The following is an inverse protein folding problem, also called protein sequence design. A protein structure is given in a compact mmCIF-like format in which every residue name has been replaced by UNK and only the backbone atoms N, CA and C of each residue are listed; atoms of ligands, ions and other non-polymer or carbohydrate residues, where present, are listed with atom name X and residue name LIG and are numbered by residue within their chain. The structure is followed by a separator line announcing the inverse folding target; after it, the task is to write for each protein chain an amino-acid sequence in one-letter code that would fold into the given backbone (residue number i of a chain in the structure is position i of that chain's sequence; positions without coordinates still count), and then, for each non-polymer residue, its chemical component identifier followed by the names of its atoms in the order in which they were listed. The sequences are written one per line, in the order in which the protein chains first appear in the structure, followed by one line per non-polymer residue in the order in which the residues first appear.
data_IF_387318064562
#
_entry.id   IF_387318064562
#
_cell.length_a   1.000
_cell.length_b   1.000
_cell.length_c   1.000
_cell.angle_alpha   90.00
_cell.angle_beta   90.00
_cell.angle_gamma   90.00
#
_symmetry.space_group_name_H-M   'P 1'
#
loop_
_entity.id
_entity.type
_entity.pdbx_description
1 polymer ?
#
# COMPACT_ATOMS: atom_id res chain seq x y z
N UNK A 1 -16.90 -10.71 11.00
CA UNK A 1 -16.06 -9.98 10.65
C UNK A 1 -15.40 -9.09 11.83
N UNK A 2 -14.04 -9.12 12.25
CA UNK A 2 -13.67 -8.68 13.65
C UNK A 2 -14.57 -6.83 13.52
N UNK A 3 -15.24 -6.21 14.82
CA UNK A 3 -15.52 -4.85 14.72
C UNK A 3 -14.22 -4.00 14.41
N UNK A 4 -13.13 -4.95 14.60
CA UNK A 4 -11.69 -3.99 14.75
C UNK A 4 -11.42 -4.04 12.84
N UNK A 5 -11.62 -4.90 12.28
CA UNK A 5 -11.46 -4.61 11.02
C UNK A 5 -12.41 -3.97 10.02
N UNK A 6 -13.46 -3.19 10.64
CA UNK A 6 -15.12 -2.59 10.07
C UNK A 6 -14.19 -1.04 10.41
N UNK A 7 -13.33 -0.87 11.56
CA UNK A 7 -13.28 0.70 11.99
C UNK A 7 -11.68 1.03 11.38
N UNK A 8 -10.63 0.18 11.03
CA UNK A 8 -9.63 -0.32 10.04
C UNK A 8 -10.41 0.56 8.94
N UNK A 9 -11.24 -0.10 8.30
CA UNK A 9 -11.63 0.34 7.06
C UNK A 9 -12.19 1.85 6.89
N UNK A 10 -13.30 1.93 8.51
CA UNK A 10 -13.76 3.43 8.44
C UNK A 10 -12.62 4.37 8.59
N UNK A 11 -11.70 4.08 9.76
CA UNK A 11 -10.15 4.81 9.57
C UNK A 11 -9.95 5.93 8.31
N UNK A 12 -9.73 4.59 7.40
CA UNK A 12 -9.07 4.81 6.32
C UNK A 12 -9.92 5.74 5.31
N UNK A 13 -11.40 5.96 5.80
CA UNK A 13 -12.68 6.90 4.89
C UNK A 13 -12.64 8.21 5.28
N UNK A 14 -12.31 8.44 7.09
CA UNK A 14 -12.04 10.01 7.30
C UNK A 14 -10.67 10.02 7.62
N UNK A 15 -9.22 9.38 7.37
CA UNK A 15 -8.54 9.85 6.83
C UNK A 15 -7.79 8.97 5.86
N UNK A 16 -8.24 9.95 4.34
CA UNK A 16 -8.01 8.92 3.15
C UNK A 16 -7.16 8.77 2.97
N UNK A 17 -6.08 7.68 2.53
CA UNK A 17 -4.91 7.41 2.02
C UNK A 17 -5.22 6.81 0.26
N UNK A 18 -4.60 6.95 -0.24
CA UNK A 18 -4.77 6.87 -1.71
C UNK A 18 -4.74 5.44 -2.41
N UNK A 19 -3.80 4.48 -2.05
CA UNK A 19 -3.90 2.99 -2.09
C UNK A 19 -4.04 2.46 -0.56
N UNK A 20 -4.34 0.99 -0.72
CA UNK A 20 -4.81 0.44 0.02
C UNK A 20 -3.89 -1.38 -0.63
N UNK A 21 -2.90 -1.64 -0.70
CA UNK A 21 -2.65 -3.26 -0.67
C UNK A 21 -2.68 -4.52 0.21
N UNK A 22 -3.18 -5.29 -0.40
CA UNK A 22 -3.83 -6.43 0.84
C UNK A 22 -2.43 -7.19 1.42
N UNK A 23 -2.49 -7.04 2.21
CA UNK A 23 -1.23 -8.42 3.42
C UNK A 23 -1.62 -9.50 3.70
N UNK A 24 -0.51 -10.58 3.86
CA UNK A 24 -0.90 -11.52 3.67
C UNK A 24 -1.92 -11.93 4.90
N UNK A 25 -2.10 -11.53 6.08
CA UNK A 25 -3.24 -11.36 7.00
C UNK A 25 -4.65 -11.17 6.55
N UNK A 26 -4.17 -9.90 5.76
CA UNK A 26 -5.52 -9.48 5.55
C UNK A 26 -6.33 -9.65 4.10
N UNK A 27 -5.72 -10.87 3.68
CA UNK A 27 -6.36 -11.72 2.30
C UNK A 27 -7.88 -12.10 2.36
N UNK A 28 -8.35 -12.71 3.81
CA UNK A 28 -9.37 -13.46 4.58
C UNK A 28 -10.45 -11.91 4.65
N UNK A 29 -9.93 -10.62 5.00
CA UNK A 29 -10.28 -9.78 5.79
C UNK A 29 -10.95 -9.00 4.33
N UNK A 30 -9.82 -8.89 3.36
CA UNK A 30 -9.94 -8.27 1.75
C UNK A 30 -11.23 -9.06 1.21
N UNK A 31 -11.37 -10.53 0.98
CA UNK A 31 -12.06 -10.92 0.52
C UNK A 31 -13.55 -10.64 0.55
N UNK A 32 -13.89 -10.36 2.14
CA UNK A 32 -14.79 -10.13 3.03
C UNK A 32 -15.79 -8.75 2.30
N UNK A 33 -14.56 -8.12 2.04
CA UNK A 33 -14.98 -6.51 1.39
C UNK A 33 -15.25 -6.35 0.14
N UNK A 34 -14.51 -7.23 -0.68
CA UNK A 34 -14.58 -7.98 -1.92
C UNK A 34 -15.83 -8.53 -2.66
N UNK A 35 -16.66 -9.32 -1.35
CA UNK A 35 -17.77 -10.25 -2.08
C UNK A 35 -18.55 -9.29 -2.88
N UNK A 36 -19.11 -9.82 -3.90
CA UNK A 36 -20.01 -9.39 -4.94
C UNK A 36 -21.22 -8.99 -4.60
N UNK A 37 -22.02 -9.82 -3.40
CA UNK A 37 -22.91 -9.29 -2.67
C UNK A 37 -23.20 -8.07 -2.17
N UNK A 38 -23.85 -6.82 -2.69
CA UNK A 38 -23.94 -5.70 -1.76
C UNK A 38 -22.54 -4.87 -1.96
N UNK A 39 -22.09 -5.61 -2.61
CA UNK A 39 -20.55 -4.64 -2.83
C UNK A 39 -20.48 -3.16 -3.47
N UNK A 40 -21.19 -2.68 -4.03
CA UNK A 40 -21.75 -1.18 -4.48
C UNK A 40 -22.12 -0.31 -3.25
N UNK A 41 -23.29 -1.04 -2.13
CA UNK A 41 -23.37 -0.44 -0.88
C UNK A 41 -22.45 -0.14 0.37
N UNK A 42 -21.66 -1.70 -0.50
CA UNK A 42 -20.30 -1.47 0.88
C UNK A 42 -19.61 -0.51 0.31
N UNK A 43 -19.17 0.05 -1.02
CA UNK A 43 -18.11 0.76 -1.29
C UNK A 43 -18.53 2.24 -1.06
N UNK A 44 -19.92 2.62 -0.96
CA UNK A 44 -20.57 3.51 -0.78
C UNK A 44 -20.50 4.24 0.86
N UNK A 45 -20.99 2.80 1.37
CA UNK A 45 -20.41 3.39 3.02
C UNK A 45 -18.89 3.35 3.24
N UNK A 46 -17.67 2.54 2.66
CA UNK A 46 -16.99 2.58 2.83
C UNK A 46 -15.69 2.90 2.06
N UNK A 47 -15.54 4.07 1.22
CA UNK A 47 -15.19 4.44 -0.20
C UNK A 47 -13.48 3.78 -0.04
N UNK A 48 -12.94 4.13 0.81
CA UNK A 48 -11.33 3.09 1.00
C UNK A 48 -11.77 1.71 -0.37
N UNK A 49 -12.73 1.10 -0.06
CA UNK A 49 -12.74 -0.20 -0.51
C UNK A 49 -12.45 -0.11 -2.00
N UNK A 50 -12.50 0.89 -3.06
CA UNK A 50 -12.18 1.41 -4.06
C UNK A 50 -10.94 1.37 -4.20
N UNK A 51 -9.79 1.48 -2.99
CA UNK A 51 -8.57 2.42 -3.18
C UNK A 51 -7.75 0.52 -2.90
N UNK A 52 -8.23 -0.56 -2.52
CA UNK A 52 -7.86 -1.65 -2.39
C UNK A 52 -7.12 -2.17 -3.71
N UNK A 53 -5.51 -2.49 -3.87
CA UNK A 53 -4.88 -3.17 -5.13
C UNK A 53 -4.49 -4.54 -4.64
N UNK A 54 -4.37 -5.52 -5.38
CA UNK A 54 -3.76 -6.63 -5.38
C UNK A 54 -3.72 -7.54 -6.50
N UNK A 55 -2.55 -7.68 -6.90
CA UNK A 55 -2.20 -8.10 -8.03
C UNK A 55 -1.64 -9.98 -8.60
N UNK A 56 -1.99 -10.28 -7.31
CA UNK A 56 -1.84 -12.09 -6.88
C UNK A 56 -2.90 -12.45 -5.73
N UNK A 57 -3.46 -11.23 -5.49
CA UNK A 57 -4.64 -11.73 -4.41
C UNK A 57 -5.41 -12.99 -5.23
N UNK A 58 -5.21 -13.97 -4.84
CA UNK A 58 -6.74 -15.42 -5.25
C UNK A 58 -8.31 -15.09 -4.71
N UNK A 59 -8.98 -14.84 -5.47
CA UNK A 59 -10.63 -14.91 -5.29
C UNK A 59 -11.50 -16.21 -5.36
N UNK A 60 -11.92 -16.27 -4.60
CA UNK A 60 -13.42 -17.35 -5.35
C UNK A 60 -13.95 -16.47 -5.79
N UNK A 61 -15.28 -17.45 -6.59
CA UNK A 61 -16.33 -16.97 -7.61
C UNK A 61 -16.90 -15.58 -6.92
N UNK A 62 -17.45 -15.73 -5.42
CA UNK A 62 -18.42 -15.10 -5.47
C UNK A 62 -17.52 -13.65 -4.83
N UNK A 63 -16.42 -13.41 -4.87
CA UNK A 63 -15.32 -12.32 -4.64
C UNK A 63 -15.27 -11.45 -5.78
N UNK A 64 -15.41 -10.37 -5.88
CA UNK A 64 -14.78 -9.08 -7.03
C UNK A 64 -13.17 -9.52 -7.21
N UNK A 65 -12.72 -9.35 -7.57
CA UNK A 65 -11.08 -9.56 -7.62
C UNK A 65 -10.84 -7.88 -7.80
N UNK A 66 -9.58 -7.05 -6.73
CA UNK A 66 -9.72 -5.68 -6.39
C UNK A 66 -8.82 -5.52 -8.08
N UNK A 67 -8.35 -4.37 -8.55
CA UNK A 67 -7.70 -4.24 -9.49
C UNK A 67 -6.33 -4.44 -8.69
N UNK A 68 -5.42 -5.02 -9.91
CA UNK A 68 -3.67 -5.02 -9.96
C UNK A 68 -3.28 -3.94 -9.13
N UNK A 69 -3.31 -2.80 -10.12
CA UNK A 69 -2.90 -1.19 -10.06
C UNK A 69 -4.12 -0.16 -9.70
N UNK A 70 -3.70 0.88 -9.23
CA UNK A 70 -4.14 2.34 -9.65
C UNK A 70 -3.00 3.35 -10.02
N UNK A 71 -4.22 3.85 -10.79
CA UNK A 71 -3.23 4.97 -11.74
C UNK A 71 -3.63 6.88 -10.92
N UNK A 72 -2.77 7.20 -10.36
CA UNK A 72 -3.40 8.69 -9.40
C UNK A 72 -2.55 9.86 -10.59
N UNK A 73 -3.45 10.80 -10.54
CA UNK A 73 -3.05 11.50 -11.08
C UNK A 73 -2.62 13.38 -10.06
N UNK A 74 -1.59 13.44 -9.77
CA UNK A 74 -1.37 14.08 -8.95
C UNK A 74 -1.04 15.83 -9.63
N UNK A 75 -1.78 17.00 -9.52
CA UNK A 75 -1.28 18.18 -9.44
C UNK A 75 -0.99 18.92 -8.53
N UNK A 76 -0.63 20.33 -8.86
CA UNK A 76 0.06 21.11 -8.15
C UNK A 76 1.08 22.02 -8.43
N UNK A 77 1.11 23.28 -7.61
CA UNK A 77 2.16 24.30 -7.88
C UNK A 77 3.84 23.82 -7.81
N UNK A 78 3.89 22.88 -7.17
CA UNK A 78 5.30 22.46 -7.30
C UNK A 78 5.41 21.40 -8.59
N UNK A 79 4.29 21.03 -8.79
CA UNK A 79 4.51 19.59 -9.71
C UNK A 79 5.20 20.29 -11.19
N UNK A 80 5.93 20.26 -12.20
CA UNK A 80 6.80 20.26 -12.94
C UNK A 80 5.37 20.66 -13.91
N UNK A 81 5.02 21.81 -14.45
CA UNK A 81 4.03 22.18 -15.68
C UNK A 81 4.67 21.69 -16.87
N UNK A 82 3.82 20.29 -17.60
CA UNK A 82 4.21 20.16 -18.47
C UNK A 82 2.64 19.66 -18.75
N UNK A 83 1.72 20.78 -18.65
CA UNK A 83 0.25 20.77 -19.02
C UNK A 83 -0.55 19.74 -18.86
N UNK A 84 -0.06 19.02 -17.89
CA UNK A 84 -0.81 17.28 -17.16
C UNK A 84 -0.44 17.43 -15.67
N UNK A 85 -1.15 16.96 -14.72
CA UNK A 85 -0.43 16.55 -13.97
C UNK A 85 0.56 15.25 -13.85
N UNK A 86 0.96 14.86 -12.94
CA UNK A 86 2.08 13.72 -13.03
C UNK A 86 1.13 12.57 -12.37
N UNK A 87 1.21 11.43 -13.17
CA UNK A 87 0.46 10.04 -13.03
C UNK A 87 1.39 9.36 -12.34
N UNK A 88 0.94 8.98 -11.10
CA UNK A 88 1.34 8.02 -10.36
C UNK A 88 1.21 6.69 -10.25
N UNK A 89 1.96 5.47 -10.91
CA UNK A 89 0.70 4.16 -10.65
C UNK A 89 1.67 3.46 -9.37
N UNK A 90 0.45 2.77 -8.80
CA UNK A 90 0.38 2.00 -7.87
C UNK A 90 -0.06 0.72 -7.72
N UNK A 91 1.32 -0.03 -7.95
CA UNK A 91 1.57 -2.03 -7.72
C UNK A 91 1.02 -2.68 -6.57
N UNK A 92 -0.29 -3.28 -6.41
CA UNK A 92 0.29 -3.44 -5.30
C UNK A 92 0.21 -5.27 -5.36
N UNK A 93 1.37 -5.74 -4.74
CA UNK A 93 1.77 -7.34 -4.22
C UNK A 93 2.02 -7.46 -3.11
N UNK A 94 2.22 -9.06 -2.80
CA UNK A 94 1.88 -9.71 -1.39
C UNK A 94 2.81 -10.63 -1.19
N UNK A 95 3.33 -11.25 -0.44
CA UNK A 95 4.07 -13.06 -0.33
C UNK A 95 2.53 -13.34 0.31
N UNK A 96 2.11 -14.61 -0.34
CA UNK A 96 0.94 -15.03 0.51
C UNK A 96 1.81 -15.80 1.61
N UNK A 97 0.66 -16.58 2.57
CA UNK A 97 1.07 -17.73 3.41
C UNK A 97 1.77 -18.86 2.73
N UNK A 98 2.27 -19.36 3.13
CA UNK A 98 2.43 -21.13 1.80
C UNK A 98 1.47 -22.04 2.86
N UNK A 99 0.77 -22.26 1.36
CA UNK A 99 0.04 -23.24 1.68
C UNK A 99 -0.02 -24.12 0.98
N UNK A 100 1.10 -24.36 0.23
CA UNK A 100 1.80 -25.55 -0.83
C UNK A 100 3.02 -25.96 -0.26
N UNK A 101 3.55 -27.12 0.01
CA UNK A 101 4.14 -28.19 0.29
C UNK A 101 6.20 -27.88 0.29
N UNK A 102 6.11 -26.31 -0.27
CA UNK A 102 7.18 -25.51 -0.67
C UNK A 102 7.00 -23.97 -0.42
N UNK A 103 7.65 -23.31 1.38
CA UNK A 103 7.78 -21.51 1.01
C UNK A 103 8.11 -21.37 -0.52
N UNK A 104 8.49 -21.22 -1.11
CA UNK A 104 8.90 -20.80 -2.62
C UNK A 104 8.23 -20.55 -3.40
N UNK A 105 7.06 -21.28 -3.34
CA UNK A 105 5.66 -21.27 -4.30
C UNK A 105 5.15 -19.81 -4.15
N UNK A 106 4.97 -19.34 -2.69
CA UNK A 106 4.03 -18.28 -2.55
C UNK A 106 4.97 -16.85 -3.13
N UNK A 107 6.20 -16.76 -2.82
CA UNK A 107 6.99 -15.55 -3.35
C UNK A 107 6.97 -15.71 -5.02
N UNK A 108 6.94 -16.37 -5.74
CA UNK A 108 6.87 -16.99 -7.38
C UNK A 108 5.59 -16.30 -8.12
N UNK A 109 4.58 -16.02 -7.28
CA UNK A 109 3.41 -15.75 -7.49
C UNK A 109 3.37 -14.13 -7.61
N UNK A 110 4.29 -13.63 -6.25
CA UNK A 110 4.30 -12.02 -6.28
C UNK A 110 5.12 -11.48 -7.18
N UNK A 111 6.21 -12.64 -7.58
CA UNK A 111 7.42 -12.07 -8.26
C UNK A 111 7.08 -12.15 -10.17
N UNK A 112 6.01 -13.11 -10.37
CA UNK A 112 5.73 -13.40 -11.66
C UNK A 112 4.39 -12.24 -12.02
N UNK A 113 3.75 -11.59 -10.87
CA UNK A 113 2.78 -10.57 -11.01
C UNK A 113 3.40 -9.35 -11.42
N UNK A 114 4.36 -9.27 -10.76
CA UNK A 114 5.50 -7.74 -10.87
C UNK A 114 6.30 -7.78 -12.39
N UNK A 115 6.65 -9.08 -12.81
CA UNK A 115 7.13 -8.94 -13.84
C UNK A 115 6.20 -9.10 -15.29
N UNK A 116 5.03 -9.39 -15.05
CA UNK A 116 4.14 -9.12 -16.23
C UNK A 116 3.71 -7.83 -16.40
N UNK A 117 3.36 -7.12 -14.72
CA UNK A 117 2.74 -5.80 -14.65
C UNK A 117 3.32 -4.67 -14.63
N UNK A 118 4.49 -4.49 -14.34
CA UNK A 118 5.37 -3.39 -14.44
C UNK A 118 5.61 -2.83 -15.62
N UNK A 119 6.05 -3.48 -16.79
CA UNK A 119 6.41 -2.98 -18.23
C UNK A 119 4.87 -2.26 -18.86
N UNK A 120 3.54 -3.03 -18.10
CA UNK A 120 2.45 -2.46 -18.35
C UNK A 120 1.78 -1.11 -18.19
N UNK A 121 2.13 -0.77 -16.72
CA UNK A 121 1.74 0.08 -15.75
C UNK A 121 2.99 0.97 -16.09
N UNK A 122 4.50 0.54 -15.97
CA UNK A 122 5.14 1.57 -16.33
C UNK A 122 4.58 2.75 -17.71
N UNK A 123 4.16 2.08 -18.85
CA UNK A 123 3.74 2.92 -19.84
C UNK A 123 2.82 3.36 -19.55
N UNK A 124 1.86 3.40 -18.96
CA UNK A 124 0.97 4.42 -18.23
C UNK A 124 1.39 5.42 -17.38
N UNK A 125 2.23 5.53 -16.24
CA UNK A 125 2.37 6.68 -15.61
C UNK A 125 4.10 6.87 -15.69
N UNK A 126 4.61 7.97 -14.91
CA UNK A 126 5.48 8.71 -14.69
C UNK A 126 6.43 8.66 -13.44
N UNK A 127 5.55 7.99 -12.65
CA UNK A 127 6.23 7.42 -11.42
C UNK A 127 5.59 6.16 -11.23
N UNK A 128 6.29 5.02 -10.62
CA UNK A 128 5.83 3.72 -10.69
C UNK A 128 6.15 3.21 -9.03
N UNK A 129 4.99 3.02 -8.63
CA UNK A 129 5.23 2.88 -7.01
C UNK A 129 4.72 1.22 -6.93
N UNK A 130 5.63 0.15 -6.32
CA UNK A 130 5.31 -0.96 -5.89
C UNK A 130 4.66 -0.91 -4.05
N UNK A 131 3.90 -0.92 -3.35
CA UNK A 131 3.58 -1.47 -2.45
C UNK A 131 3.53 -2.53 -2.51
N UNK A 132 4.66 -3.37 -1.63
CA UNK A 132 4.72 -5.10 -1.31
C UNK A 132 4.80 -5.27 -0.08
N UNK A 133 4.08 -6.00 0.18
CA UNK A 133 3.96 -6.79 1.81
C UNK A 133 4.77 -7.70 1.49
N UNK A 134 6.30 -7.73 1.98
CA UNK A 134 6.87 -8.41 1.67
C UNK A 134 8.64 -8.07 3.30
N UNK A 135 9.07 -9.07 2.81
CA UNK A 135 10.47 -8.27 3.57
C UNK A 135 11.34 -8.01 2.63
N UNK A 136 12.81 -7.20 2.82
CA UNK A 136 13.64 -6.27 2.69
C UNK A 136 14.46 -6.96 1.36
N UNK A 137 14.62 -8.64 1.73
CA UNK A 137 15.86 -9.35 0.87
C UNK A 137 14.32 -9.63 -0.55
N UNK A 138 13.27 -9.76 -0.08
CA UNK A 138 12.72 -10.14 -1.59
C UNK A 138 12.01 -8.49 -2.12
N UNK A 139 11.79 -7.42 -1.02
CA UNK A 139 11.76 -6.11 -2.00
C UNK A 139 13.37 -6.07 -2.77
N UNK A 140 14.37 -5.87 -2.43
CA UNK A 140 15.92 -5.91 -3.27
C UNK A 140 15.53 -6.51 -4.44
N UNK A 141 15.05 -8.02 -4.43
CA UNK A 141 14.98 -8.73 -5.62
C UNK A 141 13.66 -8.31 -6.44
N UNK A 142 12.54 -7.69 -6.34
CA UNK A 142 12.17 -7.12 -6.92
C UNK A 142 12.37 -5.91 -7.94
N UNK A 143 13.18 -4.83 -6.91
CA UNK A 143 13.67 -3.92 -7.55
C UNK A 143 15.02 -4.16 -8.23
N UNK A 144 15.82 -5.60 -8.37
CA UNK A 144 16.54 -5.87 -9.42
C UNK A 144 15.78 -6.75 -10.51
N UNK A 145 14.44 -7.24 -10.51
CA UNK A 145 14.56 -7.88 -11.28
C UNK A 145 13.36 -7.27 -12.33
N UNK A 146 12.95 -5.89 -11.75
CA UNK A 146 12.01 -4.73 -12.42
C UNK A 146 12.76 -3.34 -12.24
N UNK A 147 13.81 -3.27 -12.89
CA UNK A 147 14.48 -2.01 -13.09
C UNK A 147 13.88 -0.45 -13.13
N UNK A 148 12.47 -0.71 -13.49
CA UNK A 148 11.48 0.14 -14.51
C UNK A 148 10.73 0.77 -12.90
N UNK A 149 11.32 0.13 -11.62
CA UNK A 149 10.27 0.52 -10.43
C UNK A 149 11.00 1.75 -10.10
N UNK A 150 10.35 2.68 -9.46
CA UNK A 150 11.20 4.16 -8.88
C UNK A 150 10.96 4.11 -8.05
N UNK A 151 9.62 3.76 -6.85
CA UNK A 151 9.47 3.43 -5.76
C UNK A 151 9.58 1.84 -5.27
N UNK A 152 9.33 0.85 -4.26
CA UNK A 152 8.92 -0.10 -3.46
C UNK A 152 8.83 0.58 -2.11
N UNK A 153 7.72 0.83 -1.78
CA UNK A 153 7.07 0.28 -0.41
C UNK A 153 7.36 -0.94 0.78
N UNK A 154 7.77 -1.31 1.33
CA UNK A 154 8.24 -2.58 1.63
C UNK A 154 7.43 -2.95 3.20
N UNK A 155 6.89 -3.16 3.47
CA UNK A 155 5.79 -3.41 4.86
C UNK A 155 6.39 -4.78 6.00
N UNK A 156 7.03 -5.31 5.77
CA UNK A 156 7.35 -6.39 6.90
C UNK A 156 9.36 -6.32 7.14
N UNK A 157 10.00 -5.15 7.17
CA UNK A 157 11.18 -5.69 7.93
C UNK A 157 11.09 -5.18 9.44
N UNK A 158 12.01 -6.27 9.88
CA UNK A 158 12.27 -5.99 11.03
C UNK A 158 12.63 -4.73 12.02
N UNK A 159 12.97 -4.01 11.40
CA UNK A 159 13.41 -2.04 12.17
C UNK A 159 13.03 -1.41 10.91
N UNK A 160 12.40 -0.17 11.01
CA UNK A 160 13.30 0.89 10.31
C UNK A 160 14.21 1.05 9.73
N UNK A 161 14.78 1.10 8.42
CA UNK A 161 16.05 1.96 8.09
C UNK A 161 15.89 3.04 7.22
N UNK A 162 16.63 3.69 7.12
CA UNK A 162 17.03 4.77 5.91
C UNK A 162 16.96 3.45 4.46
N UNK A 163 16.28 4.27 3.73
CA UNK A 163 15.72 4.44 2.16
C UNK A 163 16.94 3.33 1.90
N UNK A 164 16.52 2.30 1.33
CA UNK A 164 17.82 1.62 0.46
C UNK A 164 17.24 1.53 -1.21
N UNK A 165 18.60 2.14 -1.83
CA UNK A 165 18.97 1.82 -3.29
C UNK A 165 19.18 0.78 -4.09
N UNK A 166 18.39 0.11 -4.53
CA UNK A 166 18.74 -0.52 -6.03
C UNK A 166 19.08 0.01 -6.77
N UNK A 167 19.65 0.09 -7.88
CA UNK A 167 19.66 0.45 -9.17
C UNK A 167 19.20 1.96 -9.23
N UNK A 168 18.25 2.23 -9.32
CA UNK A 168 17.70 3.73 -9.30
C UNK A 168 16.35 3.18 -8.53
N UNK A 169 16.10 2.37 -7.46
CA UNK A 169 14.72 1.94 -7.28
C UNK A 169 15.18 2.37 -5.72
N UNK A 170 14.21 2.79 -5.23
CA UNK A 170 14.01 3.36 -3.42
C UNK A 170 13.22 2.37 -2.92
N UNK A 171 13.45 1.94 -1.75
CA UNK A 171 13.16 0.64 -1.64
C UNK A 171 12.68 1.88 0.02
N UNK A 172 11.58 1.89 0.92
CA UNK A 172 11.42 1.97 1.90
C UNK A 172 10.47 1.59 2.38
N UNK A 173 10.47 1.09 3.73
CA UNK A 173 10.07 0.63 5.06
C UNK A 173 8.93 1.19 6.23
N UNK A 174 8.12 0.43 5.92
CA UNK A 174 7.74 1.07 7.32
C UNK A 174 7.91 0.15 8.88
N UNK A 175 7.75 1.32 9.79
CA UNK A 175 8.03 1.23 11.41
C UNK A 175 6.91 -0.55 11.75
N UNK A 176 8.02 -1.32 12.49
CA UNK A 176 6.74 -2.56 12.74
C UNK A 176 6.04 -1.81 13.89
N UNK A 177 4.96 -2.18 14.36
CA UNK A 177 4.44 -1.87 15.07
C UNK A 177 3.80 -0.41 15.21
N UNK A 178 3.41 0.40 14.22
CA UNK A 178 3.39 1.82 14.23
C UNK A 178 4.10 2.54 14.99
N UNK A 179 5.52 2.25 15.40
CA UNK A 179 5.91 2.84 16.11
C UNK A 179 6.61 4.14 15.55
N UNK A 180 6.64 4.37 14.17
CA UNK A 180 7.41 5.45 13.24
C UNK A 180 6.29 6.16 12.41
N UNK A 181 6.96 7.15 11.62
CA UNK A 181 6.61 7.77 10.76
C UNK A 181 7.27 8.16 10.08
N UNK A 182 7.24 7.28 8.56
CA UNK A 182 8.17 7.78 7.37
C UNK A 182 7.89 8.80 6.17
N UNK A 183 8.52 9.54 5.84
CA UNK A 183 8.05 11.02 5.32
C UNK A 183 9.09 10.67 4.25
N UNK A 184 9.16 10.55 3.08
CA UNK A 184 9.61 10.61 1.47
C UNK A 184 9.17 10.69 0.59
N UNK A 185 10.24 12.38 0.30
CA UNK A 185 9.95 13.07 -0.63
C UNK A 185 10.32 13.03 -2.18
N UNK A 186 10.01 13.06 -2.81
CA UNK A 186 10.52 13.12 -4.34
C UNK A 186 10.86 13.85 -5.07
N UNK A 187 11.63 14.47 -5.64
CA UNK A 187 12.21 15.79 -6.37
C UNK A 187 12.29 14.97 -7.27
N UNK A 188 11.47 15.38 -8.61
CA UNK A 188 11.84 15.67 -9.69
C UNK A 188 12.37 17.17 -10.73
N UNK A 189 13.50 16.21 -11.20
CA UNK A 189 14.26 17.76 -11.88
C UNK A 189 13.50 17.90 -13.34
N UNK A 190 14.03 18.90 -14.20
CA UNK A 190 13.75 19.09 -15.40
C UNK A 190 13.92 18.10 -16.73
N UNK A 191 14.75 17.25 -16.13
CA UNK A 191 15.55 16.15 -16.98
C UNK A 191 14.85 14.69 -16.78
N UNK A 192 13.44 14.56 -16.10
CA UNK A 192 12.75 13.67 -15.43
C UNK A 192 13.64 12.60 -14.66
N UNK A 193 14.91 13.25 -13.67
CA UNK A 193 15.48 12.21 -12.73
C UNK A 193 14.76 12.78 -11.61
N UNK A 194 14.91 11.52 -10.46
CA UNK A 194 13.93 11.89 -8.52
C UNK A 194 15.28 11.70 -8.04
N UNK A 195 15.41 12.56 -7.12
CA UNK A 195 16.08 12.78 -5.97
C UNK A 195 15.35 13.02 -4.87
N UNK A 196 15.61 12.48 -3.94
CA UNK A 196 15.04 12.38 -2.03
C UNK A 196 15.57 12.80 -1.52
N UNK A 197 14.42 13.06 -0.33
CA UNK A 197 14.47 13.40 1.22
C UNK A 197 14.54 12.41 1.85
N UNK A 198 14.72 11.53 2.69
CA UNK A 198 13.76 10.96 4.38
C UNK A 198 13.77 11.23 4.94
N UNK A 199 12.50 11.36 6.14
CA UNK A 199 12.92 11.92 7.61
C UNK A 199 11.90 10.89 7.93
N UNK A 200 12.10 10.45 9.53
CA UNK A 200 11.36 9.43 10.01
C UNK A 200 11.20 10.06 11.78
N UNK A 201 9.82 10.04 11.77
CA UNK A 201 9.77 10.56 12.93
C UNK A 201 9.01 9.35 13.96
N UNK A 202 9.59 9.34 15.49
CA UNK A 202 8.91 8.39 16.28
C UNK A 202 7.53 8.93 16.95
N UNK A 203 6.91 7.94 17.02
CA UNK A 203 5.46 8.27 17.44
C UNK A 203 5.27 7.79 18.68
N UNK A 204 6.20 8.31 19.66
CA UNK A 204 5.95 8.52 21.16
C UNK A 204 5.26 9.22 21.94
N UNK A 205 5.16 9.16 23.01
CA UNK A 205 4.22 10.20 24.24
C UNK A 205 4.51 12.31 23.38
N UNK A 206 5.47 12.09 22.95
CA UNK A 206 6.22 13.38 23.03
C UNK A 206 4.93 13.67 21.44
N UNK A 207 4.71 13.15 20.58
CA UNK A 207 4.09 13.78 19.25
C UNK A 207 2.56 13.80 20.14
N UNK A 208 2.03 15.03 19.92
CA UNK A 208 0.76 15.40 20.20
C UNK A 208 -0.19 14.61 19.81
N UNK A 209 -1.29 14.27 20.22
CA UNK A 209 -2.47 13.27 19.64
C UNK A 209 -2.99 14.51 18.70
N UNK A 210 -3.62 14.05 17.90
CA UNK A 210 -4.63 14.45 17.27
C UNK A 210 -5.71 14.77 17.84
N UNK A 211 -6.22 15.56 18.29
CA UNK A 211 -8.17 15.84 19.66
C UNK A 211 -9.01 14.66 18.30
N UNK A 212 -9.03 14.87 17.55
CA UNK A 212 -10.24 14.58 16.36
C UNK A 212 -9.68 12.65 16.43
N UNK A 213 -9.01 12.27 16.19
CA UNK A 213 -8.30 11.09 16.53
C UNK A 213 -8.38 10.19 17.46
N UNK A 214 -8.45 11.34 18.75
CA UNK A 214 -8.20 10.82 19.94
C UNK A 214 -10.14 10.44 20.08
N UNK A 215 -11.01 11.65 20.05
CA UNK A 215 -12.14 11.67 19.96
C UNK A 215 -12.90 10.42 19.30
N UNK A 216 -12.49 9.74 18.43
CA UNK A 216 -12.89 8.87 17.38
C UNK A 216 -12.55 7.32 17.65
N UNK A 217 -11.71 7.76 18.47
CA UNK A 217 -10.92 5.93 19.00
C UNK A 217 -11.38 5.77 20.16
N UNK A 218 -11.71 6.60 20.87
CA UNK A 218 -12.49 7.18 22.18
C UNK A 218 -14.04 6.22 22.20
N UNK A 219 -14.36 6.70 20.62
CA UNK A 219 -16.27 6.05 20.45
C UNK A 219 -15.99 5.38 19.76
N UNK A 220 -15.11 4.43 19.41
CA UNK A 220 -14.93 3.51 18.42
C UNK A 220 -14.41 2.23 19.54
N UNK A 221 -13.69 2.61 20.44
CA UNK A 221 -13.54 1.49 21.67
C UNK A 221 -14.77 1.50 22.93
N UNK A 222 -15.20 2.16 22.68
CA UNK A 222 -16.75 2.05 23.61
C UNK A 222 -17.75 1.42 22.60
N UNK A 223 -18.06 1.25 21.59
CA UNK A 223 -18.86 0.56 20.51
C UNK A 223 -18.19 -0.41 20.37
N UNK A 224 -17.32 -1.23 20.51
CA UNK A 224 -16.39 -2.44 20.30
C UNK A 224 -16.99 -3.31 21.70
N UNK A 225 -16.68 -2.24 22.79
CA UNK A 225 -16.46 -2.44 24.78
C UNK A 225 -18.36 -3.18 24.75
N UNK A 226 -19.23 -2.45 24.00
CA UNK A 226 -21.04 -2.47 23.70
C UNK A 226 -21.12 -4.01 23.40
N UNK A 227 -20.14 -4.84 22.30
CA UNK A 227 -20.11 -5.96 21.30
C UNK A 227 -19.57 -6.70 22.04
N UNK A 228 -19.26 -7.08 23.27
CA UNK A 228 -18.43 -7.91 23.64
C UNK A 228 -20.04 -8.59 24.66
#
# INVERSE_FOLDING_TARGET
MSAQNDLVMKSFNRWPVDVLNVGRSDSVAAQKYLARDGLSARAEMMPAIRRIVSANLRVGPEVSAPPPYLIKEVSGPRIPNRGRGLKVGFLGVFEPRGGGENPGDSTREMFAAARRLVPELRAKCDLLVVVAHTDLKNAARLAEENPQVDVIIASNPPNVLPPRQVGKTFIVCAAPANTQQGDLRLYLDKRGRFSYKFMSTDLDALVPADPEALAYTAAVLEELNRLR
#
